data_IF_555982888224
#
_entry.id   IF_555982888224
#
_cell.length_a   1.000
_cell.length_b   1.000
_cell.length_c   1.000
_cell.angle_alpha   90.00
_cell.angle_beta   90.00
_cell.angle_gamma   90.00
#
_symmetry.space_group_name_H-M   'P 1'
#
loop_
_entity.id
_entity.type
_entity.pdbx_description
1 polymer ?
#
# COMPACT_ATOMS: atom_id res chain seq x y z
N UNK A 1 11.76 -18.31 -14.17
CA UNK A 1 11.43 -16.47 -13.40
C UNK A 1 11.71 -17.12 -11.92
N UNK A 2 11.82 -16.72 -10.79
CA UNK A 2 11.77 -16.84 -9.36
C UNK A 2 10.61 -16.23 -9.39
N UNK A 3 9.47 -16.63 -8.42
CA UNK A 3 7.61 -16.14 -8.45
C UNK A 3 8.32 -15.60 -7.10
N UNK A 4 7.31 -14.51 -6.93
CA UNK A 4 7.52 -13.36 -5.88
C UNK A 4 6.81 -14.33 -4.86
N UNK A 5 6.87 -14.09 -3.69
CA UNK A 5 6.47 -13.87 -2.27
C UNK A 5 5.27 -13.45 -1.78
N UNK A 6 4.51 -13.87 -1.14
CA UNK A 6 3.00 -13.17 -0.86
C UNK A 6 3.51 -11.55 -0.41
N UNK A 7 4.74 -11.71 0.19
CA UNK A 7 4.97 -10.71 1.43
C UNK A 7 5.75 -9.73 0.38
N UNK A 8 6.81 -10.44 -0.70
CA UNK A 8 7.65 -9.04 -1.78
C UNK A 8 6.22 -8.64 -2.61
N UNK A 9 5.42 -9.57 -3.02
CA UNK A 9 4.13 -8.51 -3.64
C UNK A 9 3.41 -7.36 -2.80
N UNK A 10 3.02 -7.67 -1.64
CA UNK A 10 2.34 -7.04 -0.97
C UNK A 10 3.07 -5.36 -0.68
N UNK A 11 4.74 -5.42 -0.69
CA UNK A 11 5.80 -4.51 -0.67
C UNK A 11 5.93 -3.79 -1.10
N UNK A 12 5.48 -4.36 -3.06
CA UNK A 12 5.62 -3.68 -4.18
C UNK A 12 4.58 -2.94 -3.95
N UNK A 13 3.24 -3.36 -3.84
CA UNK A 13 1.94 -2.83 -3.76
C UNK A 13 1.75 -1.48 -2.94
N UNK A 14 2.69 -1.58 -1.62
CA UNK A 14 3.14 -0.91 -0.27
C UNK A 14 3.62 0.32 -1.07
N UNK A 15 4.83 0.25 -1.92
CA UNK A 15 5.55 1.34 -2.74
C UNK A 15 5.00 1.71 -3.41
N UNK A 16 3.70 1.41 -4.29
CA UNK A 16 3.22 2.34 -5.27
C UNK A 16 2.25 2.88 -4.39
N UNK A 17 1.31 2.34 -3.36
CA UNK A 17 0.30 3.53 -2.68
C UNK A 17 1.54 4.91 -2.01
N UNK A 18 2.73 4.63 -2.14
CA UNK A 18 3.47 5.88 -1.21
C UNK A 18 4.19 6.33 -2.64
N UNK A 19 4.27 6.07 -4.00
CA UNK A 19 4.14 6.46 -5.22
C UNK A 19 3.03 7.30 -5.44
N UNK A 20 2.01 7.00 -5.14
CA UNK A 20 0.24 7.49 -5.71
C UNK A 20 0.14 8.58 -4.56
N UNK A 21 0.62 8.89 -3.48
CA UNK A 21 0.36 9.92 -2.60
C UNK A 21 1.59 10.77 -2.71
N UNK A 22 2.90 10.33 -3.01
CA UNK A 22 3.95 11.47 -3.65
C UNK A 22 3.39 12.28 -4.44
N UNK A 23 2.94 11.32 -5.46
CA UNK A 23 2.55 11.80 -6.70
C UNK A 23 1.34 12.78 -6.50
N UNK A 24 0.30 12.59 -5.41
CA UNK A 24 -0.73 13.34 -5.46
C UNK A 24 -0.31 14.70 -4.84
N UNK A 25 0.74 14.83 -3.99
CA UNK A 25 1.16 15.98 -3.09
C UNK A 25 1.83 16.80 -4.15
N UNK A 26 2.57 16.41 -5.19
CA UNK A 26 3.73 17.25 -6.39
C UNK A 26 2.94 17.76 -7.00
N UNK A 27 1.60 18.26 -7.17
CA UNK A 27 1.02 19.08 -7.52
C UNK A 27 0.66 18.85 -8.95
N UNK A 28 1.19 17.78 -9.88
CA UNK A 28 1.23 17.10 -10.68
C UNK A 28 -0.73 17.45 -11.37
N UNK A 29 -0.84 17.86 -12.50
CA UNK A 29 -2.06 18.74 -13.34
C UNK A 29 -2.87 17.31 -13.77
N UNK A 30 -3.86 17.07 -13.02
CA UNK A 30 -4.59 16.18 -13.11
C UNK A 30 -5.07 15.16 -12.34
N UNK A 31 -3.45 14.81 -11.49
CA UNK A 31 -3.03 13.66 -10.77
C UNK A 31 -3.67 14.01 -9.26
N UNK A 32 -4.65 14.18 -8.76
CA UNK A 32 -5.20 14.76 -7.38
C UNK A 32 -5.14 13.68 -6.87
N UNK A 33 -6.21 13.43 -5.49
CA UNK A 33 -6.17 12.43 -4.65
C UNK A 33 -6.88 12.17 -4.69
N UNK A 34 -8.16 11.83 -5.37
CA UNK A 34 -9.46 11.43 -6.17
C UNK A 34 -8.74 10.41 -7.09
N UNK A 35 -7.87 10.85 -8.01
CA UNK A 35 -6.99 9.88 -8.86
C UNK A 35 -6.08 8.84 -8.13
N UNK A 36 -5.11 8.85 -7.44
CA UNK A 36 -4.26 8.23 -6.85
C UNK A 36 -5.16 7.34 -5.82
N UNK A 37 -6.46 7.29 -5.47
CA UNK A 37 -7.42 6.30 -4.70
C UNK A 37 -7.61 5.47 -5.56
N UNK A 38 -8.41 6.23 -6.59
CA UNK A 38 -8.51 5.05 -8.02
C UNK A 38 -8.10 3.70 -8.61
N UNK A 39 -6.59 4.55 -8.64
CA UNK A 39 -5.08 3.75 -8.96
C UNK A 39 -4.71 3.00 -8.14
N UNK A 40 -4.76 3.32 -6.84
CA UNK A 40 -5.32 2.30 -5.40
C UNK A 40 -6.04 1.25 -5.62
N UNK A 41 -7.16 1.60 -5.66
CA UNK A 41 -8.40 0.69 -6.20
C UNK A 41 -7.97 -0.29 -7.17
N UNK A 42 -7.57 -0.23 -7.90
CA UNK A 42 -7.27 -0.43 -9.09
C UNK A 42 -6.32 -1.59 -8.62
N UNK A 43 -5.11 -1.36 -8.56
CA UNK A 43 -3.81 -2.21 -7.90
C UNK A 43 -4.26 -3.62 -6.96
N UNK A 44 -5.44 -2.96 -5.86
CA UNK A 44 -5.86 -3.98 -5.20
C UNK A 44 -6.49 -5.08 -5.67
N UNK A 45 -7.61 -4.46 -6.52
CA UNK A 45 -8.44 -5.50 -7.33
C UNK A 45 -7.36 -6.38 -8.10
N UNK A 46 -6.14 -5.80 -8.72
CA UNK A 46 -5.13 -6.63 -9.86
C UNK A 46 -4.67 -7.56 -8.97
N UNK A 47 -3.83 -7.41 -7.41
CA UNK A 47 -3.37 -8.18 -6.50
C UNK A 47 -4.30 -9.42 -6.51
N UNK A 48 -5.61 -9.12 -6.08
CA UNK A 48 -6.43 -10.45 -6.04
C UNK A 48 -6.28 -11.20 -6.95
N UNK A 49 -6.18 -10.63 -8.07
CA UNK A 49 -5.75 -11.76 -9.30
C UNK A 49 -4.88 -12.91 -8.85
N UNK A 50 -3.77 -13.04 -8.19
CA UNK A 50 -2.25 -13.21 -7.72
C UNK A 50 -2.40 -14.05 -6.64
N UNK A 51 -4.01 -14.09 -5.78
CA UNK A 51 -4.51 -14.64 -5.10
C UNK A 51 -5.57 -14.97 -4.98
N UNK A 52 -5.56 -16.24 -4.80
CA UNK A 52 -6.95 -17.52 -4.11
C UNK A 52 -7.51 -17.03 -2.94
N UNK A 53 -7.23 -15.88 -2.39
CA UNK A 53 -8.19 -15.74 -0.79
C UNK A 53 -9.37 -14.35 -0.95
N UNK A 54 -10.53 -14.63 -0.64
CA UNK A 54 -11.84 -13.86 -0.85
C UNK A 54 -11.55 -12.30 -0.48
N UNK A 55 -10.85 -12.25 0.48
CA UNK A 55 -10.71 -10.94 1.21
C UNK A 55 -9.34 -10.18 0.53
N UNK A 56 -9.06 -10.95 -0.43
CA UNK A 56 -7.44 -10.44 -0.94
C UNK A 56 -7.87 -8.61 -1.43
N UNK A 57 -8.69 -8.31 -1.89
CA UNK A 57 -8.88 -6.77 -2.38
C UNK A 57 -9.05 -6.18 -1.02
N UNK A 58 -9.75 -6.68 -0.11
CA UNK A 58 -10.22 -5.51 1.71
C UNK A 58 -8.76 -5.66 1.83
N UNK A 59 -7.93 -6.93 2.20
CA UNK A 59 -6.53 -7.23 3.58
C UNK A 59 -5.43 -6.36 2.45
N UNK A 60 -5.46 -5.99 1.34
CA UNK A 60 -4.71 -5.04 0.24
C UNK A 60 -5.02 -3.38 0.54
N UNK A 61 -6.23 -3.26 0.43
CA UNK A 61 -7.06 -2.17 0.85
C UNK A 61 -6.67 -1.44 2.28
N UNK A 62 -6.58 -2.34 3.11
CA UNK A 62 -5.79 -2.37 4.46
C UNK A 62 -4.24 -1.88 4.73
N UNK A 63 -3.35 -2.55 3.74
CA UNK A 63 -2.12 -1.88 3.41
C UNK A 63 -1.77 -0.96 3.17
N UNK A 64 -3.10 -0.50 2.31
CA UNK A 64 -3.25 0.71 1.36
C UNK A 64 -3.13 2.01 2.62
N UNK A 65 -4.50 1.94 3.16
CA UNK A 65 -4.85 2.65 4.46
C UNK A 65 -3.95 2.92 5.39
N UNK A 66 -3.16 1.70 5.62
CA UNK A 66 -1.50 1.69 6.72
C UNK A 66 -0.76 2.85 5.96
N UNK A 67 -0.10 2.41 5.03
CA UNK A 67 0.93 2.99 4.18
C UNK A 67 0.71 4.65 3.82
N UNK A 68 -0.54 5.07 3.77
CA UNK A 68 -1.29 6.62 3.51
C UNK A 68 -1.15 6.94 4.81
N UNK A 69 -2.02 6.74 5.66
CA UNK A 69 -1.74 7.18 7.12
C UNK A 69 -0.52 7.38 7.76
N UNK A 70 0.30 6.65 7.74
CA UNK A 70 1.65 6.65 8.33
C UNK A 70 2.62 7.07 8.09
N UNK A 71 2.60 7.66 6.36
CA UNK A 71 3.34 8.36 6.04
C UNK A 71 2.81 9.95 6.10
N UNK A 72 1.24 9.84 6.36
CA UNK A 72 0.73 11.32 6.69
C UNK A 72 1.46 11.89 7.76
N UNK A 73 1.39 11.27 8.81
CA UNK A 73 1.67 11.24 10.19
C UNK A 73 2.89 11.32 10.23
N UNK A 74 3.94 11.01 9.33
CA UNK A 74 5.36 10.84 9.17
C UNK A 74 5.96 12.67 8.73
N UNK A 75 5.29 12.54 8.04
CA UNK A 75 4.91 14.17 7.15
C UNK A 75 5.04 15.50 8.18
N UNK A 76 4.14 15.11 8.54
CA UNK A 76 3.25 16.39 10.39
C UNK A 76 4.14 15.85 10.95
N UNK A 77 5.32 14.77 11.38
CA UNK A 77 5.91 15.03 12.48
C UNK A 77 5.58 14.41 13.61
N UNK A 78 4.24 13.30 13.70
CA UNK A 78 3.66 12.39 14.91
C UNK A 78 4.10 11.82 15.08
N UNK A 79 5.17 10.79 13.78
CA UNK A 79 5.89 10.06 14.39
C UNK A 79 7.10 10.14 13.05
N UNK A 80 8.77 9.47 13.63
CA UNK A 80 9.55 9.42 12.72
C UNK A 80 9.51 8.31 11.28
N UNK A 81 9.74 8.87 10.21
CA UNK A 81 10.29 7.49 8.61
C UNK A 81 11.03 6.16 9.15
N UNK A 82 11.57 5.60 10.06
CA UNK A 82 11.60 4.86 11.06
C UNK A 82 10.78 3.96 11.54
N UNK A 83 9.87 4.77 12.45
CA UNK A 83 8.46 4.19 12.89
C UNK A 83 7.44 3.73 11.82
N UNK A 84 7.65 4.53 10.86
CA UNK A 84 6.48 4.36 9.78
C UNK A 84 7.00 3.24 9.34
N UNK A 85 7.99 2.82 8.46
CA UNK A 85 8.53 1.50 7.88
C UNK A 85 8.24 0.52 8.70
N UNK A 86 8.24 0.73 10.01
CA UNK A 86 8.28 -0.20 11.07
C UNK A 86 6.72 -0.91 10.65
N UNK A 87 5.69 0.24 11.60
CA UNK A 87 4.64 -0.66 11.26
C UNK A 87 3.77 -0.76 9.79
N UNK A 88 4.26 -0.32 8.29
CA UNK A 88 3.98 -0.40 7.55
C UNK A 88 4.46 -2.31 7.05
N UNK A 89 5.88 -2.45 7.40
CA UNK A 89 6.33 -3.83 7.32
C UNK A 89 5.28 -4.65 7.87
N UNK A 90 5.35 -4.18 9.18
CA UNK A 90 4.11 -5.18 10.19
C UNK A 90 2.96 -5.38 9.66
N UNK A 91 2.53 -4.34 9.04
CA UNK A 91 0.99 -4.56 8.21
C UNK A 91 1.01 -5.41 7.20
N UNK A 92 2.31 -5.51 6.66
CA UNK A 92 2.38 -6.09 5.36
C UNK A 92 2.27 -7.38 5.90
N UNK A 93 3.59 -7.80 7.07
CA UNK A 93 3.83 -9.01 7.39
C UNK A 93 2.46 -9.98 7.64
N UNK A 94 1.30 -9.02 8.55
CA UNK A 94 -0.01 -9.45 9.06
C UNK A 94 -1.03 -9.80 7.72
N UNK A 95 -1.16 -9.08 7.02
CA UNK A 95 -1.83 -9.37 5.82
C UNK A 95 -1.00 -10.45 4.83
N UNK A 96 0.15 -10.35 4.73
CA UNK A 96 0.46 -11.41 4.08
C UNK A 96 0.73 -13.06 4.84
N UNK A 97 0.30 -13.18 6.04
CA UNK A 97 -0.34 -14.45 7.13
C UNK A 97 -1.74 -14.56 6.76
N UNK A 98 -2.55 -13.45 6.43
CA UNK A 98 -3.49 -13.95 6.08
C UNK A 98 -4.40 -14.89 4.67
N UNK A 99 -2.51 -14.34 3.56
CA UNK A 99 -3.22 -15.12 2.09
C UNK A 99 -2.86 -16.06 2.28
N UNK A 100 -1.69 -16.58 2.74
CA UNK A 100 -0.59 -17.79 2.93
C UNK A 100 0.16 -17.63 1.84
#
# INVERSE_FOLDING_TARGET
MNKKTTHERLQDFAGFCDECLSASKSGTPGFEWSSACEMIGMAAERLAEDFDHPQTPRLAMLVAKHVVGFRTAAEHGEIDDATANERIEQTIAEVAKQLG
#
